data_IF_088193729977
#
_entry.id   IF_088193729977
#
_cell.length_a   1.000
_cell.length_b   1.000
_cell.length_c   1.000
_cell.angle_alpha   90.00
_cell.angle_beta   90.00
_cell.angle_gamma   90.00
#
_symmetry.space_group_name_H-M   'P 1'
#
loop_
_entity.id
_entity.type
_entity.pdbx_description
1 polymer ?
#
# COMPACT_ATOMS: atom_id res chain seq x y z
N UNK A 1 0.64 -9.07 -3.18
CA UNK A 1 1.06 -7.49 -3.45
C UNK A 1 0.49 -6.96 -4.61
N UNK A 2 -0.23 -7.66 -5.71
CA UNK A 2 -0.82 -6.93 -7.24
C UNK A 2 -1.82 -5.87 -7.20
N UNK A 3 -2.88 -6.48 -6.11
CA UNK A 3 -3.81 -5.74 -5.73
C UNK A 3 -3.75 -4.53 -4.70
N UNK A 4 -2.33 -4.95 -4.01
CA UNK A 4 -2.27 -3.40 -2.92
C UNK A 4 -1.11 -2.21 -3.62
N UNK A 5 -0.77 -2.68 -4.46
CA UNK A 5 0.07 -1.66 -5.74
C UNK A 5 -1.26 -1.11 -6.74
N UNK A 6 -2.10 -2.15 -7.52
CA UNK A 6 -3.47 -1.16 -8.26
C UNK A 6 -4.06 -0.38 -6.80
N UNK A 7 -4.57 -0.42 -5.81
CA UNK A 7 -5.08 -0.17 -4.97
C UNK A 7 -4.50 1.25 -4.22
N UNK A 8 -3.15 0.82 -4.22
CA UNK A 8 -2.52 2.52 -4.06
C UNK A 8 -2.29 3.41 -5.00
N UNK A 9 -2.39 2.99 -6.08
CA UNK A 9 -2.22 3.50 -7.90
C UNK A 9 -3.39 4.04 -8.03
N UNK A 10 -4.04 4.13 -7.44
CA UNK A 10 -5.62 4.15 -7.95
C UNK A 10 -5.92 5.35 -6.87
N UNK A 11 -5.67 5.52 -5.46
CA UNK A 11 -5.28 6.16 -4.55
C UNK A 11 -4.87 7.33 -5.11
N UNK A 12 -3.56 7.35 -5.30
CA UNK A 12 -2.49 8.35 -5.68
C UNK A 12 -3.04 9.39 -6.86
N UNK A 13 -3.44 8.42 -8.19
CA UNK A 13 -4.25 8.70 -9.51
C UNK A 13 -4.90 10.23 -8.67
N UNK A 14 -6.57 9.46 -8.03
CA UNK A 14 -7.63 10.22 -7.57
C UNK A 14 -6.82 11.60 -6.80
N UNK A 15 -5.82 11.69 -5.81
CA UNK A 15 -5.43 12.39 -5.10
C UNK A 15 -4.40 13.35 -5.95
N UNK A 16 -3.82 13.02 -7.43
CA UNK A 16 -3.10 13.86 -8.34
C UNK A 16 -4.54 14.55 -9.12
N UNK A 17 -5.58 13.99 -9.19
CA UNK A 17 -6.62 14.50 -10.27
C UNK A 17 -7.01 15.67 -9.59
N UNK A 18 -7.47 15.52 -7.74
CA UNK A 18 -8.11 16.75 -7.09
C UNK A 18 -7.19 18.07 -6.98
N UNK A 19 -5.55 17.48 -7.66
CA UNK A 19 -4.61 18.70 -7.24
C UNK A 19 -5.21 19.97 -8.25
N UNK A 20 -5.54 19.23 -9.80
CA UNK A 20 -5.62 20.18 -10.57
C UNK A 20 -6.98 20.57 -11.01
N UNK A 21 -7.97 20.24 -9.93
CA UNK A 21 -9.34 20.61 -10.30
C UNK A 21 -9.71 22.25 -9.57
N UNK A 22 -10.55 22.78 -9.88
CA UNK A 22 -10.90 24.19 -9.33
C UNK A 22 -12.20 23.42 -8.59
N UNK A 23 -12.48 24.71 -7.47
CA UNK A 23 -13.19 24.89 -6.66
C UNK A 23 -14.86 24.24 -6.77
N UNK A 24 -15.32 24.23 -8.21
CA UNK A 24 -16.75 24.02 -8.32
C UNK A 24 -16.60 22.49 -8.44
N UNK A 25 -15.52 21.80 -9.26
CA UNK A 25 -15.20 20.26 -9.43
C UNK A 25 -15.08 19.56 -7.88
N UNK A 26 -14.62 20.38 -7.09
CA UNK A 26 -14.19 19.54 -6.13
C UNK A 26 -15.78 18.99 -5.33
N UNK A 27 -16.47 20.27 -5.48
CA UNK A 27 -17.71 20.38 -4.94
C UNK A 27 -18.68 19.27 -5.61
N UNK A 28 -18.08 19.13 -6.41
CA UNK A 28 -19.35 17.98 -7.54
C UNK A 28 -18.24 16.48 -7.42
N UNK A 29 -17.34 16.61 -7.05
CA UNK A 29 -16.71 15.52 -6.49
C UNK A 29 -16.88 14.78 -5.34
N UNK A 30 -16.56 15.79 -4.34
CA UNK A 30 -17.09 15.70 -2.78
C UNK A 30 -18.24 15.24 -2.70
N UNK A 31 -19.21 15.28 -3.69
CA UNK A 31 -20.83 15.25 -3.69
C UNK A 31 -20.64 13.72 -4.08
N UNK A 32 -19.77 13.12 -5.19
CA UNK A 32 -19.89 12.14 -5.74
C UNK A 32 -19.41 11.30 -5.04
N UNK A 33 -18.68 10.81 -4.17
CA UNK A 33 -17.64 10.36 -3.19
C UNK A 33 -18.65 10.60 -1.65
N UNK A 34 -19.55 10.77 -1.43
CA UNK A 34 -19.63 11.09 -0.58
C UNK A 34 -19.00 11.48 0.54
N UNK A 35 -17.99 12.75 0.33
CA UNK A 35 -16.90 12.83 1.34
C UNK A 35 -17.45 14.83 1.65
N UNK A 36 -16.94 14.98 2.83
CA UNK A 36 -16.80 16.42 2.91
C UNK A 36 -15.76 17.26 2.44
N UNK A 37 -16.54 18.41 1.91
CA UNK A 37 -15.83 19.48 1.08
C UNK A 37 -14.53 19.59 1.11
N UNK A 38 -13.98 19.91 2.58
CA UNK A 38 -13.24 20.58 3.73
C UNK A 38 -11.99 19.76 3.45
N UNK A 39 -12.62 18.32 3.34
CA UNK A 39 -11.21 16.83 3.13
C UNK A 39 -10.86 17.03 2.38
N UNK A 40 -11.46 16.98 1.11
CA UNK A 40 -10.97 16.76 -0.21
C UNK A 40 -10.14 18.09 -1.07
N UNK A 41 -10.73 19.71 -0.31
CA UNK A 41 -9.95 21.33 -0.25
C UNK A 41 -8.45 20.75 0.09
N UNK A 42 -8.72 20.01 1.71
CA UNK A 42 -7.21 19.41 2.50
C UNK A 42 -6.37 18.80 1.57
N UNK A 43 -6.38 17.84 1.06
CA UNK A 43 -5.88 16.88 -0.17
C UNK A 43 -5.43 17.51 -1.52
N UNK A 44 -6.40 18.36 -1.97
CA UNK A 44 -5.40 19.41 -2.65
C UNK A 44 -4.39 20.18 -2.53
N UNK A 45 -4.95 20.76 -1.34
CA UNK A 45 -3.64 21.53 -1.19
C UNK A 45 -2.62 21.28 -0.61
N UNK A 46 -2.53 19.70 0.29
CA UNK A 46 -1.49 19.46 0.80
C UNK A 46 -0.97 18.15 -0.37
N UNK A 47 -1.29 17.25 -1.27
CA UNK A 47 -1.10 17.04 -2.45
C UNK A 47 -1.09 15.17 -2.02
N UNK A 48 -1.83 15.33 -0.81
CA UNK A 48 -1.28 13.95 -0.32
C UNK A 48 -3.23 13.91 0.76
N UNK A 49 -2.95 12.59 0.60
CA UNK A 49 -4.16 12.44 2.16
C UNK A 49 -3.64 13.23 3.59
N UNK A 50 -4.49 13.58 4.57
CA UNK A 50 -4.62 14.20 5.54
C UNK A 50 -3.92 13.31 6.82
N UNK A 51 -4.40 11.79 6.46
CA UNK A 51 -4.00 10.84 7.32
C UNK A 51 -3.27 10.05 6.76
N UNK A 52 -2.28 9.30 7.57
CA UNK A 52 -1.44 8.09 7.74
C UNK A 52 -2.03 6.57 6.28
N UNK A 53 -1.52 6.13 5.80
CA UNK A 53 -1.92 5.57 4.43
C UNK A 53 -1.09 4.12 4.42
N UNK A 54 -1.63 3.03 5.07
CA UNK A 54 -0.55 2.10 4.98
C UNK A 54 -1.08 0.59 3.75
N UNK A 55 0.11 0.48 3.72
CA UNK A 55 -0.41 -0.76 2.65
C UNK A 55 -0.62 -1.70 3.02
N UNK A 56 -1.72 -2.98 2.97
CA UNK A 56 -2.22 -4.21 3.30
C UNK A 56 -2.29 -5.29 2.32
N UNK A 57 -1.72 -6.58 2.19
CA UNK A 57 -2.41 -7.14 1.43
C UNK A 57 -1.28 -8.01 0.46
N UNK A 58 -0.44 -9.21 0.75
CA UNK A 58 0.49 -9.89 -0.56
C UNK A 58 1.84 -9.46 -0.20
N UNK A 59 2.01 -8.09 0.44
CA UNK A 59 2.98 -7.87 1.21
C UNK A 59 4.00 -9.37 1.69
N UNK A 60 5.18 -9.71 0.99
CA UNK A 60 5.63 -11.22 1.62
C UNK A 60 7.64 -11.04 1.49
N UNK A 61 7.81 -10.12 1.06
CA UNK A 61 9.30 -10.05 0.72
C UNK A 61 9.77 -8.25 0.94
N UNK A 62 11.37 -8.22 1.17
CA UNK A 62 11.64 -6.97 1.60
C UNK A 62 10.88 -6.07 0.28
N UNK A 63 11.26 -6.78 -1.19
CA UNK A 63 11.18 -5.53 -2.48
C UNK A 63 9.26 -5.42 -2.30
N UNK A 64 8.84 -5.88 -2.26
CA UNK A 64 7.59 -5.80 -1.47
C UNK A 64 7.22 -4.78 -1.06
N UNK A 65 7.96 -4.32 0.39
CA UNK A 65 7.35 -3.53 1.43
C UNK A 65 8.35 -2.65 0.27
N UNK A 66 9.65 -2.27 0.64
CA UNK A 66 10.42 -0.84 -0.69
C UNK A 66 9.39 -0.46 -1.31
N UNK A 67 8.68 -1.31 -2.72
CA UNK A 67 7.91 -1.23 -3.47
C UNK A 67 6.61 -0.42 -2.95
N UNK A 68 6.06 -0.69 -1.82
CA UNK A 68 5.06 -0.11 -1.19
C UNK A 68 5.38 1.43 -0.76
N UNK A 69 6.26 1.39 -0.31
CA UNK A 69 6.63 2.68 0.32
C UNK A 69 7.12 3.92 -0.97
N UNK A 70 7.93 2.77 -1.96
CA UNK A 70 8.33 4.22 -3.12
C UNK A 70 6.94 4.44 -3.75
N UNK A 71 6.03 3.56 -3.74
CA UNK A 71 4.59 4.21 -4.26
C UNK A 71 3.87 5.35 -3.14
N UNK A 72 4.14 5.62 -1.89
CA UNK A 72 3.89 6.75 -1.41
C UNK A 72 2.97 5.76 0.00
N UNK A 73 3.22 4.87 0.46
CA UNK A 73 2.78 4.45 1.44
C UNK A 73 3.48 4.88 2.66
N UNK A 74 2.73 5.13 3.82
CA UNK A 74 3.00 5.85 5.21
C UNK A 74 3.85 4.52 5.90
N UNK A 75 3.27 3.31 5.59
CA UNK A 75 4.29 1.98 6.18
C UNK A 75 3.17 0.67 5.77
N UNK A 76 3.64 -0.45 5.89
CA UNK A 76 2.84 -1.87 5.44
C UNK A 76 2.65 -2.73 6.54
N UNK A 77 1.69 -3.02 6.38
CA UNK A 77 0.86 -4.25 7.54
C UNK A 77 1.26 -5.51 6.75
N UNK A 78 1.81 -6.55 7.50
CA UNK A 78 2.26 -7.72 7.30
C UNK A 78 1.92 -8.91 7.97
N UNK A 79 1.04 -9.73 7.29
CA UNK A 79 0.57 -10.96 8.16
C UNK A 79 1.22 -12.04 7.94
N UNK A 80 0.51 -12.87 7.07
CA UNK A 80 0.37 -14.25 6.68
C UNK A 80 2.13 -14.21 6.15
N UNK A 81 2.94 -13.01 5.32
CA UNK A 81 3.86 -13.15 4.69
C UNK A 81 5.05 -13.37 5.34
N UNK A 82 5.41 -12.81 6.69
CA UNK A 82 5.86 -13.15 7.79
C UNK A 82 5.87 -14.38 8.04
N UNK A 83 4.32 -14.72 9.05
CA UNK A 83 3.99 -16.18 9.73
C UNK A 83 4.16 -17.40 8.74
N UNK A 84 3.95 -17.34 7.16
CA UNK A 84 4.11 -18.91 6.73
C UNK A 84 4.81 -18.40 5.57
N UNK A 85 6.15 -17.86 5.99
CA UNK A 85 7.75 -17.65 5.48
C UNK A 85 8.07 -19.07 6.16
N UNK A 86 9.56 -19.14 5.36
CA UNK A 86 10.94 -20.34 5.92
C UNK A 86 11.18 -20.07 7.85
N UNK A 87 11.20 -18.40 7.49
CA UNK A 87 11.83 -17.91 8.85
C UNK A 87 11.00 -16.74 9.57
N UNK A 88 9.94 -17.10 10.18
CA UNK A 88 9.32 -15.48 10.44
C UNK A 88 10.02 -14.62 10.90
N UNK A 89 10.89 -14.72 11.82
CA UNK A 89 11.85 -13.70 12.26
C UNK A 89 12.66 -12.91 11.19
N UNK A 90 13.76 -13.84 10.37
CA UNK A 90 14.42 -13.16 9.87
C UNK A 90 13.90 -12.14 8.64
N UNK A 91 12.50 -12.73 8.21
CA UNK A 91 11.16 -12.20 7.57
C UNK A 91 11.34 -10.77 7.94
N UNK A 92 10.81 -10.78 9.20
CA UNK A 92 10.30 -9.28 9.94
C UNK A 92 11.37 -8.64 10.05
N UNK A 93 12.89 -8.75 9.84
CA UNK A 93 14.14 -8.05 10.04
C UNK A 93 13.66 -7.49 9.15
N UNK A 94 14.36 -8.32 8.34
CA UNK A 94 14.42 -7.83 6.55
C UNK A 94 13.54 -6.80 6.35
N UNK A 95 12.30 -7.02 6.12
CA UNK A 95 10.95 -6.24 5.69
C UNK A 95 10.74 -4.77 6.62
N UNK A 96 11.19 -5.02 8.22
CA UNK A 96 11.71 -3.66 8.65
C UNK A 96 12.58 -3.05 8.23
N UNK A 97 13.53 -3.12 7.97
CA UNK A 97 15.05 -2.40 7.17
C UNK A 97 14.13 -1.90 5.95
N UNK A 98 13.59 -3.34 4.92
CA UNK A 98 13.73 -2.48 3.82
C UNK A 98 12.43 -1.51 4.04
N UNK A 99 11.79 -1.63 4.77
CA UNK A 99 11.03 -0.11 5.03
C UNK A 99 11.09 1.17 5.56
N UNK A 100 11.88 0.66 6.11
CA UNK A 100 12.58 2.21 7.01
C UNK A 100 13.91 2.54 5.95
N UNK A 101 14.68 1.58 5.17
CA UNK A 101 15.38 2.16 4.03
C UNK A 101 15.09 1.80 2.60
N UNK A 102 13.72 2.01 2.03
CA UNK A 102 13.15 1.94 0.74
C UNK A 102 13.92 2.49 -0.11
N UNK A 103 14.92 3.11 -0.26
CA UNK A 103 15.37 3.75 -1.04
C UNK A 103 16.99 3.25 -1.52
N UNK A 104 16.97 2.20 -0.11
CA UNK A 104 18.11 2.03 -0.55
C UNK A 104 18.78 0.37 -1.04
N UNK A 105 18.40 0.02 -2.49
CA UNK A 105 18.36 -0.71 -2.84
C UNK A 105 19.35 -1.82 -3.26
N UNK A 106 20.61 -1.10 -3.20
CA UNK A 106 21.79 -2.45 -2.08
C UNK A 106 21.28 -3.46 -1.31
N UNK A 107 21.26 -2.72 0.12
CA UNK A 107 20.50 -2.98 1.09
C UNK A 107 19.27 -3.79 0.82
N UNK A 108 18.58 -3.77 0.29
CA UNK A 108 17.36 -4.27 -0.30
C UNK A 108 17.45 -5.69 -0.95
N UNK A 109 18.37 -5.59 -1.92
CA UNK A 109 19.05 -6.92 -3.23
C UNK A 109 19.54 -7.60 -1.46
N UNK A 110 20.58 -6.98 -0.77
CA UNK A 110 21.06 -7.93 0.18
C UNK A 110 20.26 -8.80 1.04
N UNK A 111 19.10 -8.20 1.42
CA UNK A 111 17.90 -8.83 2.49
C UNK A 111 17.74 -10.20 1.84
N UNK A 112 17.08 -9.32 -0.03
CA UNK A 112 16.69 -10.58 -0.41
C UNK A 112 17.36 -11.70 -0.79
N UNK A 113 18.55 -11.70 -0.49
CA UNK A 113 19.41 -12.71 -1.15
C UNK A 113 19.90 -13.66 0.28
N UNK A 114 19.65 -13.01 1.29
CA UNK A 114 19.89 -14.03 2.42
C UNK A 114 18.38 -14.76 3.28
N UNK A 115 17.51 -13.80 2.64
CA UNK A 115 16.24 -14.72 2.58
C UNK A 115 15.98 -15.95 2.26
N UNK A 116 15.40 -17.34 2.81
CA UNK A 116 15.32 -18.29 2.05
C UNK A 116 13.64 -18.12 1.31
N UNK A 117 12.89 -19.41 0.94
CA UNK A 117 11.87 -19.59 0.58
C UNK A 117 10.84 -18.43 1.18
N UNK A 118 10.23 -17.01 0.52
CA UNK A 118 9.02 -16.39 1.32
C UNK A 118 7.64 -17.45 0.99
N UNK A 119 6.70 -16.63 1.61
CA UNK A 119 5.29 -17.29 1.16
C UNK A 119 4.87 -17.32 -0.14
N UNK A 120 4.16 -18.36 -0.73
CA UNK A 120 3.60 -18.05 -1.84
C UNK A 120 2.24 -17.13 -1.93
N UNK A 121 2.18 -16.49 -2.86
CA UNK A 121 1.16 -15.57 -2.95
C UNK A 121 0.06 -16.45 -3.42
N UNK A 122 -1.39 -15.68 -2.77
CA UNK A 122 -2.64 -15.92 -3.50
C UNK A 122 -2.77 -15.17 -4.59
N UNK A 123 -3.33 -16.04 -5.59
CA UNK A 123 -4.61 -15.32 -6.79
C UNK A 123 -5.75 -14.75 -6.10
N UNK A 124 -5.88 -13.64 -6.66
CA UNK A 124 -7.18 -13.23 -6.03
C UNK A 124 -8.59 -13.91 -6.34
N UNK A 125 -8.28 -14.22 -7.66
CA UNK A 125 -9.73 -15.23 -8.14
C UNK A 125 -9.81 -16.87 -7.58
N UNK A 126 -8.47 -16.99 -6.75
CA UNK A 126 -8.88 -18.72 -5.76
C UNK A 126 -9.34 -18.55 -4.59
N UNK A 127 -9.33 -16.66 -3.90
CA UNK A 127 -9.83 -16.35 -2.77
C UNK A 127 -11.21 -15.93 -2.60
N UNK A 128 -12.07 -16.38 -1.69
CA UNK A 128 -13.61 -16.77 -1.78
C UNK A 128 -13.58 -15.20 -1.23
N UNK A 129 -14.94 -14.70 -1.80
CA UNK A 129 -15.19 -13.58 -1.92
C UNK A 129 -15.49 -12.56 -0.05
N UNK A 130 -15.20 -13.78 0.90
CA UNK A 130 -15.77 -13.33 2.46
C UNK A 130 -14.21 -13.16 2.86
N UNK A 131 -13.11 -13.58 1.97
CA UNK A 131 -11.69 -13.62 2.78
C UNK A 131 -10.95 -12.41 1.83
N UNK A 132 -11.19 -11.79 0.79
CA UNK A 132 -11.02 -10.88 -0.02
C UNK A 132 -10.96 -9.43 0.83
N UNK A 133 -9.92 -9.03 1.57
CA UNK A 133 -9.74 -7.59 2.54
C UNK A 133 -10.61 -6.18 1.37
N UNK A 134 -10.42 -6.30 0.19
CA UNK A 134 -10.90 -5.03 -0.56
C UNK A 134 -12.75 -5.27 -0.64
N UNK A 135 -13.17 -5.85 -0.25
CA UNK A 135 -14.65 -6.26 0.08
C UNK A 135 -15.21 -6.55 1.01
N UNK A 136 -14.25 -6.37 2.37
CA UNK A 136 -14.68 -6.49 3.78
C UNK A 136 -15.08 -5.28 4.20
N UNK A 137 -16.61 -4.64 4.74
CA UNK A 137 -16.88 -3.22 5.48
C UNK A 137 -17.68 -2.72 4.57
N UNK A 138 -18.06 -2.50 3.08
CA UNK A 138 -19.13 -2.45 2.34
C UNK A 138 -20.30 -2.53 1.98
#
# INVERSE_FOLDING_TARGET
IVEAVRHMRRVNSEVSRLTVMNDDEIMTFAKDLGAPYEVLKQIKDNGRLPVVNFAAGGVATPQDAALMMELGADGVFVGSGIFKSEDPEKFAKAIVQATTHYQDYELIGKLASELGTAMKGLDINQISLEERMQERGW
#
